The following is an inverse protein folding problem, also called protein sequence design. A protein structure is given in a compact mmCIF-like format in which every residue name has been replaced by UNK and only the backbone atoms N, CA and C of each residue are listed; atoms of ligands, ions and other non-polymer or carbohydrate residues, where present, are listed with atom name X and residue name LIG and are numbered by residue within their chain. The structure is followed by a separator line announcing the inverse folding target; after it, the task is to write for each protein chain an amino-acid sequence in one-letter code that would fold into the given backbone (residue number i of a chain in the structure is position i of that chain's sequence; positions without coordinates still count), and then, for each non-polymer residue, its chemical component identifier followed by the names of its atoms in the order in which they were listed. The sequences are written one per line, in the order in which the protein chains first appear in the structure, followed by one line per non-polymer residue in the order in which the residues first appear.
data_IF_109840202882
#
_entry.id   IF_109840202882
#
_cell.length_a   1.000
_cell.length_b   1.000
_cell.length_c   1.000
_cell.angle_alpha   90.00
_cell.angle_beta   90.00
_cell.angle_gamma   90.00
#
_symmetry.space_group_name_H-M   'P 1'
#
loop_
_entity.id
_entity.type
_entity.pdbx_description
1 polymer ?
#
# COMPACT_ATOMS: atom_id res chain seq x y z
N UNK A 1 13.34 13.77 2.54
CA UNK A 1 14.46 13.80 3.87
C UNK A 1 13.27 13.47 4.72
N UNK A 2 13.28 12.10 5.80
CA UNK A 2 12.31 11.23 6.47
C UNK A 2 12.81 12.04 7.77
N UNK A 3 12.62 12.46 8.71
CA UNK A 3 12.43 12.95 9.81
C UNK A 3 12.23 11.65 10.81
N UNK A 4 13.77 11.24 11.41
CA UNK A 4 13.46 10.44 13.06
C UNK A 4 13.02 10.59 14.05
N UNK A 5 11.38 10.43 14.31
CA UNK A 5 11.17 10.81 16.05
C UNK A 5 11.06 9.39 16.94
N UNK A 6 12.90 9.41 17.32
CA UNK A 6 13.04 8.13 18.03
C UNK A 6 12.15 7.97 19.37
N UNK A 7 11.68 6.68 19.11
CA UNK A 7 10.64 6.35 20.18
C UNK A 7 10.97 4.92 20.29
N UNK A 8 11.58 4.77 20.85
CA UNK A 8 11.49 3.04 22.11
C UNK A 8 11.65 2.17 21.14
N UNK A 9 13.19 1.48 21.14
CA UNK A 9 13.24 0.71 20.24
C UNK A 9 13.09 -0.80 20.70
N UNK A 10 12.06 -1.14 21.59
CA UNK A 10 12.36 -2.55 22.59
C UNK A 10 11.16 -3.27 21.93
N UNK A 11 9.88 -3.00 21.09
CA UNK A 11 8.81 -3.10 20.53
C UNK A 11 8.31 -3.35 18.96
N UNK A 12 9.24 -3.04 18.03
CA UNK A 12 8.92 -3.23 16.71
C UNK A 12 8.29 -4.59 16.24
N UNK A 13 8.29 -5.49 17.35
CA UNK A 13 8.06 -7.13 16.78
C UNK A 13 6.68 -7.49 16.53
N UNK A 14 5.89 -6.48 16.82
CA UNK A 14 4.38 -6.55 18.12
C UNK A 14 3.65 -6.05 17.10
N UNK A 15 4.51 -5.00 16.21
CA UNK A 15 3.72 -3.85 15.85
C UNK A 15 3.20 -4.22 14.30
N UNK A 16 1.61 -3.53 13.77
CA UNK A 16 1.24 -3.98 12.08
C UNK A 16 1.97 -2.68 11.32
N UNK A 17 3.19 -3.26 10.41
CA UNK A 17 3.97 -2.28 9.54
C UNK A 17 3.47 -2.26 8.37
N UNK A 18 3.44 -1.52 7.84
CA UNK A 18 2.82 -1.82 5.83
C UNK A 18 3.31 -0.47 5.47
N UNK A 19 4.33 -0.73 4.15
CA UNK A 19 4.29 0.30 3.27
C UNK A 19 3.15 0.57 2.51
N UNK A 20 3.04 1.43 2.43
CA UNK A 20 1.82 2.51 1.58
C UNK A 20 2.06 3.26 0.56
N UNK A 21 2.22 2.99 -0.73
CA UNK A 21 2.02 3.72 -1.81
C UNK A 21 0.62 4.06 -2.33
N UNK A 22 0.22 5.54 -3.00
CA UNK A 22 -0.74 5.77 -2.91
C UNK A 22 -0.78 5.70 -4.83
N UNK A 23 -0.30 5.62 -5.33
CA UNK A 23 -0.52 5.40 -6.82
C UNK A 23 0.59 5.24 -7.66
N UNK A 24 0.89 3.72 -8.22
CA UNK A 24 1.86 3.31 -8.95
C UNK A 24 1.41 2.75 -10.40
N UNK A 25 2.29 3.09 -11.14
CA UNK A 25 1.66 2.85 -12.55
C UNK A 25 2.82 1.82 -13.28
N UNK A 26 2.41 0.44 -13.45
CA UNK A 26 0.73 0.04 -11.94
C UNK A 26 1.71 -1.01 -11.82
N UNK A 27 2.70 -1.72 -12.48
CA UNK A 27 3.00 -2.97 -11.52
C UNK A 27 4.03 -2.86 -10.31
N UNK A 28 4.40 -2.93 -8.97
CA UNK A 28 5.19 -2.74 -7.95
C UNK A 28 5.37 -3.85 -7.55
N UNK A 29 7.28 -4.02 -7.58
CA UNK A 29 7.95 -4.91 -6.21
C UNK A 29 8.22 -4.38 -5.39
N UNK A 30 8.20 -5.53 -4.18
CA UNK A 30 9.07 -4.53 -2.69
C UNK A 30 10.19 -5.73 -2.97
N UNK A 31 11.17 -5.46 -2.14
CA UNK A 31 12.29 -5.92 -1.79
C UNK A 31 13.15 -5.73 -0.46
N UNK A 32 13.31 -6.10 0.82
CA UNK A 32 13.80 -5.53 1.56
C UNK A 32 14.73 -5.84 1.90
N UNK A 33 15.91 -5.72 2.37
CA UNK A 33 17.64 -6.26 2.45
C UNK A 33 17.69 -7.38 1.58
N UNK A 34 17.06 -7.27 0.08
CA UNK A 34 17.96 -7.49 -0.74
C UNK A 34 16.72 -9.46 -0.87
N UNK A 35 15.67 -9.24 -0.01
CA UNK A 35 14.77 -10.57 -0.08
C UNK A 35 12.72 -10.00 -0.98
N UNK A 36 12.53 -10.11 -1.75
CA UNK A 36 11.19 -10.31 -1.97
C UNK A 36 10.07 -10.06 -1.38
N UNK A 37 9.55 -9.23 -1.12
CA UNK A 37 8.19 -9.19 0.15
C UNK A 37 7.09 -9.31 -1.19
N UNK A 38 6.84 -9.52 -2.14
CA UNK A 38 5.59 -9.53 -3.13
C UNK A 38 5.72 -8.75 -4.09
N UNK A 39 4.59 -8.44 -4.99
CA UNK A 39 4.53 -7.85 -5.64
C UNK A 39 2.64 -7.47 -5.93
N UNK A 40 2.29 -5.98 -6.33
CA UNK A 40 1.19 -5.61 -7.14
C UNK A 40 0.66 -5.34 -8.08
N UNK A 41 -0.08 -5.23 -8.43
CA UNK A 41 -0.31 -4.96 -10.11
C UNK A 41 -1.90 -4.22 -9.85
N UNK A 42 -1.85 -3.09 -9.89
CA UNK A 42 -2.95 -2.25 -9.70
C UNK A 42 -2.83 -1.16 -10.26
N UNK A 43 -3.38 -0.42 -11.26
CA UNK A 43 -3.47 1.16 -11.53
C UNK A 43 -4.36 2.08 -10.76
N UNK A 44 -5.74 1.59 -10.57
CA UNK A 44 -6.76 2.51 -9.69
C UNK A 44 -6.93 2.37 -8.18
N UNK A 45 -6.03 1.75 -7.33
CA UNK A 45 -5.72 1.48 -6.53
C UNK A 45 -3.94 1.63 -5.32
N UNK A 46 -4.31 1.68 -4.00
CA UNK A 46 -2.98 1.88 -3.42
C UNK A 46 -2.47 1.02 -3.50
N UNK A 47 -0.91 0.65 -3.57
CA UNK A 47 -0.34 -1.07 -3.35
C UNK A 47 -0.05 -0.57 -1.92
N UNK A 48 -0.44 -1.66 -1.06
CA UNK A 48 0.01 -1.90 0.27
C UNK A 48 0.72 -3.47 0.55
N UNK A 49 2.29 -3.51 1.30
CA UNK A 49 2.57 -4.75 1.59
C UNK A 49 2.75 -4.56 3.47
N UNK A 50 2.63 -5.43 3.36
CA UNK A 50 3.16 -5.99 4.69
C UNK A 50 4.37 -6.30 5.31
N UNK A 51 4.75 -5.45 6.46
CA UNK A 51 6.17 -5.46 6.39
C UNK A 51 6.54 -6.01 7.97
N UNK A 52 4.77 -6.14 8.80
CA UNK A 52 5.17 -6.93 9.86
C UNK A 52 6.09 -8.14 9.93
N UNK A 53 6.69 -8.31 11.44
CA UNK A 53 7.93 -9.18 11.51
C UNK A 53 8.93 -9.30 10.53
N UNK A 54 8.99 -8.47 9.55
CA UNK A 54 9.96 -8.37 8.36
C UNK A 54 10.97 -7.19 8.33
N UNK A 55 10.97 -6.24 9.41
CA UNK A 55 11.67 -5.16 10.11
C UNK A 55 12.66 -5.36 11.15
N UNK A 56 13.27 -5.26 11.74
CA UNK A 56 13.73 -5.03 12.88
C UNK A 56 14.43 -3.62 13.50
N UNK A 57 14.65 -3.97 14.79
CA UNK A 57 15.43 -2.42 15.05
C UNK A 57 16.05 -2.10 13.98
N UNK A 58 16.75 -1.21 13.58
CA UNK A 58 18.26 -0.72 12.58
C UNK A 58 17.73 -0.09 11.48
N UNK A 59 18.69 -0.03 10.18
CA UNK A 59 18.69 0.55 9.26
C UNK A 59 17.91 -0.80 8.48
N UNK A 60 17.41 -0.28 7.43
CA UNK A 60 16.83 -1.43 6.45
C UNK A 60 16.92 -0.52 4.89
N UNK A 61 17.34 -1.44 4.01
CA UNK A 61 17.33 -0.92 2.37
C UNK A 61 16.13 -1.80 1.79
N UNK A 62 15.39 -0.49 1.47
CA UNK A 62 13.81 -1.13 0.56
C UNK A 62 14.26 -1.03 -0.78
N UNK A 63 14.18 -1.89 -1.77
CA UNK A 63 14.11 -1.66 -2.85
C UNK A 63 12.82 -1.61 -3.91
N UNK A 64 12.13 -0.90 -4.55
CA UNK A 64 10.94 -0.71 -5.39
C UNK A 64 11.33 -0.92 -6.65
N UNK A 65 10.71 -1.74 -7.65
CA UNK A 65 11.42 -1.90 -8.79
C UNK A 65 9.59 -1.67 -9.24
N UNK A 66 9.42 -0.63 -10.26
CA UNK A 66 8.17 -0.43 -11.12
C UNK A 66 7.92 -1.05 -12.19
N UNK A 67 6.94 -1.15 -12.73
CA UNK A 67 6.68 -1.51 -14.20
C UNK A 67 5.78 -1.42 -14.97
N UNK A 68 5.70 -0.46 -16.07
CA UNK A 68 4.75 0.19 -16.72
C UNK A 68 4.41 -0.87 -17.63
N UNK A 69 5.28 -1.56 -18.15
CA UNK A 69 5.17 -2.07 -19.87
C UNK A 69 3.79 -2.85 -19.47
N UNK A 70 2.45 -2.89 -20.84
CA UNK A 70 1.98 -3.42 -21.01
C UNK A 70 2.27 -5.42 -21.63
N UNK A 71 1.94 -5.95 -20.54
CA UNK A 71 2.23 -7.17 -20.50
C UNK A 71 0.90 -8.06 -21.19
N UNK A 72 0.24 -8.12 -20.12
CA UNK A 72 -0.81 -9.23 -21.10
C UNK A 72 -2.25 -8.70 -21.39
N UNK A 73 -2.59 -7.25 -21.42
CA UNK A 73 -4.10 -7.01 -21.87
C UNK A 73 -3.33 -6.31 -23.15
N UNK A 74 -4.49 -6.25 -24.56
CA UNK A 74 -4.17 -5.05 -25.72
C UNK A 74 -5.10 -3.77 -24.52
N UNK A 75 -4.85 -3.06 -24.55
CA UNK A 75 -5.39 -2.02 -24.36
C UNK A 75 -5.77 -0.77 -24.90
N UNK A 76 -5.79 -1.36 -27.03
CA UNK A 76 -5.95 -0.50 -27.68
C UNK A 76 -5.14 0.73 -27.72
N UNK A 77 -5.49 1.40 -29.09
CA UNK A 77 -4.90 2.64 -29.22
C UNK A 77 -5.33 3.73 -27.81
N UNK A 78 -6.23 3.44 -28.09
CA UNK A 78 -7.14 5.17 -27.18
C UNK A 78 -7.01 4.73 -25.97
N UNK A 79 -6.51 3.92 -24.99
CA UNK A 79 -7.11 3.70 -24.06
C UNK A 79 -6.30 4.51 -22.98
N UNK A 80 -6.97 5.45 -22.11
CA UNK A 80 -6.65 6.19 -20.98
C UNK A 80 -6.04 5.76 -19.98
N UNK A 81 -4.84 6.24 -19.49
CA UNK A 81 -4.04 5.77 -18.88
C UNK A 81 -3.03 5.04 -18.67
N UNK A 82 -3.45 4.14 -20.50
CA UNK A 82 -2.82 3.09 -20.16
C UNK A 82 -1.31 3.23 -21.55
N UNK A 83 -1.90 3.76 -22.77
CA UNK A 83 -1.99 3.98 -23.82
C UNK A 83 -1.28 5.79 -23.60
N UNK A 84 -0.20 5.90 -24.73
CA UNK A 84 0.48 7.54 -25.14
C UNK A 84 -0.14 7.83 -25.89
N UNK A 85 -1.35 7.46 -26.49
CA UNK A 85 -2.31 8.14 -27.95
C UNK A 85 -2.70 9.33 -27.30
N UNK A 86 -3.36 9.59 -25.96
CA UNK A 86 -4.60 10.26 -25.94
C UNK A 86 -3.65 11.22 -25.00
N UNK A 87 -2.87 11.51 -24.38
CA UNK A 87 -2.01 12.06 -23.34
C UNK A 87 -0.48 11.53 -22.79
N UNK A 88 0.43 12.17 -22.46
CA UNK A 88 1.25 12.00 -21.42
C UNK A 88 1.23 11.01 -20.37
N UNK A 89 1.82 9.84 -20.39
CA UNK A 89 1.33 8.82 -19.45
C UNK A 89 2.62 9.21 -18.20
N UNK A 90 2.53 8.83 -16.89
CA UNK A 90 2.78 9.20 -15.64
C UNK A 90 4.02 7.74 -15.63
N UNK A 91 5.32 7.77 -14.82
CA UNK A 91 5.78 6.47 -14.33
C UNK A 91 6.32 6.59 -13.44
N UNK A 92 6.58 5.66 -11.94
CA UNK A 92 6.97 5.27 -11.02
C UNK A 92 5.52 5.51 -9.93
N UNK A 93 6.11 5.90 -8.63
CA UNK A 93 5.12 6.39 -7.51
C UNK A 93 4.46 8.03 -7.53
N UNK A 94 3.66 8.12 -7.50
CA UNK A 94 2.34 9.63 -7.24
C UNK A 94 1.71 9.43 -6.61
N UNK A 95 1.90 10.48 -5.46
CA UNK A 95 1.47 10.54 -4.33
C UNK A 95 2.22 10.57 -3.30
N UNK A 96 1.00 9.78 -1.72
CA UNK A 96 1.59 9.55 -0.82
C UNK A 96 2.92 8.20 -0.84
N UNK A 97 3.52 8.08 0.00
CA UNK A 97 4.18 7.46 0.07
C UNK A 97 4.89 7.43 1.49
N UNK A 98 4.52 6.22 2.67
CA UNK A 98 5.00 6.37 3.81
C UNK A 98 4.93 4.96 4.75
N UNK A 99 5.23 4.72 5.62
CA UNK A 99 5.75 3.52 6.34
C UNK A 99 4.47 4.03 7.54
N UNK A 100 3.57 2.83 6.93
CA UNK A 100 2.59 2.96 8.25
C UNK A 100 2.73 1.79 9.14
N UNK A 101 2.61 2.51 11.04
CA UNK A 101 2.57 1.57 11.97
C UNK A 101 1.51 2.04 12.76
N UNK A 102 1.08 0.39 12.85
CA UNK A 102 -0.28 0.42 13.53
C UNK A 102 -0.33 -0.15 15.01
N UNK A 103 -1.33 0.01 15.94
CA UNK A 103 -0.95 -1.17 17.38
C UNK A 103 -1.79 -2.79 16.95
N UNK A 104 -0.91 -3.78 17.61
CA UNK A 104 -1.47 -4.79 17.62
C UNK A 104 -2.85 -5.37 17.29
N UNK A 105 -3.72 -4.43 18.36
CA UNK A 105 -5.06 -4.48 17.65
C UNK A 105 -5.13 -3.05 17.04
N UNK A 106 -5.98 -2.94 15.83
CA UNK A 106 -6.31 -2.24 14.70
C UNK A 106 -7.65 -2.01 13.94
N UNK A 107 -8.03 -1.18 13.81
CA UNK A 107 -9.48 -1.13 12.89
C UNK A 107 -8.93 -0.88 11.35
N UNK A 108 -8.98 -2.63 10.94
CA UNK A 108 -8.62 -2.79 9.58
C UNK A 108 -9.68 -2.04 8.78
N UNK A 109 -10.88 -2.14 8.79
CA UNK A 109 -11.61 -1.49 7.73
C UNK A 109 -13.02 -0.95 8.27
N UNK A 110 -13.58 0.11 7.50
CA UNK A 110 -15.47 0.60 8.24
C UNK A 110 -15.71 0.60 6.91
N UNK A 111 -17.15 -0.01 6.66
CA UNK A 111 -17.92 0.08 6.14
C UNK A 111 -19.23 0.78 6.49
N UNK A 112 -20.08 1.66 5.90
CA UNK A 112 -20.95 2.50 6.59
C UNK A 112 -21.99 1.80 5.16
N UNK A 113 -22.79 2.33 5.88
CA UNK A 113 -24.06 1.50 4.53
C UNK A 113 -25.72 2.75 5.24
N UNK A 114 -25.30 3.54 4.34
CA UNK A 114 -27.17 4.47 4.35
C UNK A 114 -27.96 3.84 4.23
N UNK A 115 -29.11 3.91 4.76
CA UNK A 115 -30.33 3.65 4.09
C UNK A 115 -31.16 5.24 4.08
N UNK A 116 -31.81 5.55 3.24
CA UNK A 116 -31.97 6.82 3.20
C UNK A 116 -33.78 6.61 3.98
N UNK A 117 -34.63 5.27 2.99
CA UNK A 117 -35.90 4.89 3.12
C UNK A 117 -35.97 4.72 5.10
N UNK A 118 -35.18 3.88 5.23
CA UNK A 118 -35.28 3.81 6.93
C UNK A 118 -34.37 4.94 7.70
N UNK A 119 -34.31 6.01 7.49
CA UNK A 119 -33.52 7.26 7.82
C UNK A 119 -32.37 6.29 9.08
N UNK A 120 -31.53 5.38 9.05
CA UNK A 120 -30.37 4.92 9.84
C UNK A 120 -29.31 4.77 8.43
N UNK A 121 -28.22 4.83 9.71
CA UNK A 121 -26.77 4.08 9.15
C UNK A 121 -26.32 3.06 10.02
N UNK A 122 -26.05 2.13 8.94
CA UNK A 122 -25.43 0.90 9.42
C UNK A 122 -23.52 1.10 9.56
N UNK A 123 -23.35 0.74 10.34
CA UNK A 123 -21.68 0.82 10.73
C UNK A 123 -20.96 -0.35 10.97
N UNK A 124 -20.23 -0.87 10.07
CA UNK A 124 -19.58 -2.37 10.71
C UNK A 124 -18.18 -2.04 10.41
N UNK A 125 -17.16 -2.32 11.40
CA UNK A 125 -15.95 -2.27 11.82
C UNK A 125 -15.40 -3.72 11.86
N UNK A 126 -13.81 -3.92 10.98
CA UNK A 126 -13.51 -5.10 11.26
C UNK A 126 -12.57 -5.07 11.96
N UNK A 127 -11.93 -5.55 13.18
CA UNK A 127 -10.68 -5.23 13.63
C UNK A 127 -9.69 -6.29 13.43
N UNK A 128 -8.17 -5.70 13.69
CA UNK A 128 -6.77 -7.05 13.47
C UNK A 128 -7.09 -6.68 14.84
N UNK A 129 -6.57 -8.43 15.33
CA UNK A 129 -5.82 -8.96 16.01
C UNK A 129 -4.95 -9.30 15.85
N UNK A 130 -3.44 -8.91 16.66
CA UNK A 130 -2.13 -9.81 16.13
C UNK A 130 -1.47 -10.33 17.17
N UNK A 131 -2.83 -10.26 18.67
CA UNK A 131 -2.38 -11.27 19.59
C UNK A 131 -2.16 -12.38 19.79
N UNK A 132 -1.66 -13.02 19.45
CA UNK A 132 -0.89 -14.92 19.41
C UNK A 132 0.03 -14.81 19.58
#
# INVERSE_FOLDING_TARGET
MVSERSGDSGQLGRKDISLFLERCHWESRLYVDGKEIGMRNALGAPHRYDLTGKLSAGKHVLILCVDNRVKNIDPGENSHSISDHTQGNWNGVVGDMFLEVKPEVNVSSVKIMPDRLAKKVSVSASLMNRYE
#
